data_IF_786107730428
#
_entry.id   IF_786107730428
#
_cell.length_a   1.000
_cell.length_b   1.000
_cell.length_c   1.000
_cell.angle_alpha   90.00
_cell.angle_beta   90.00
_cell.angle_gamma   90.00
#
_symmetry.space_group_name_H-M   'P 1'
#
loop_
_entity.id
_entity.type
_entity.pdbx_description
1 polymer ?
#
# COMPACT_ATOMS: atom_id res chain seq x y z
N UNK A 1 69.69 -9.06 -32.46
CA UNK A 1 68.18 -9.54 -31.49
C UNK A 1 67.44 -8.45 -31.05
N UNK A 2 66.00 -9.14 -31.98
CA UNK A 2 65.11 -7.94 -32.06
C UNK A 2 64.15 -7.98 -30.42
N UNK A 3 64.74 -7.36 -29.50
CA UNK A 3 63.60 -6.96 -28.35
C UNK A 3 62.27 -6.77 -28.63
N UNK A 4 61.22 -7.45 -28.61
CA UNK A 4 60.18 -6.93 -28.64
C UNK A 4 59.09 -6.67 -27.11
N UNK A 5 59.56 -5.49 -27.22
CA UNK A 5 58.75 -4.85 -26.19
C UNK A 5 57.12 -5.04 -26.27
N UNK A 6 56.52 -5.92 -25.06
CA UNK A 6 55.46 -6.38 -25.64
C UNK A 6 54.31 -4.99 -24.71
N UNK A 7 53.83 -3.98 -25.07
CA UNK A 7 53.18 -2.66 -24.31
C UNK A 7 52.30 -3.45 -23.83
N UNK A 8 51.62 -3.72 -22.65
CA UNK A 8 50.74 -3.82 -21.44
C UNK A 8 49.68 -2.97 -21.99
N UNK A 9 48.44 -3.04 -22.42
CA UNK A 9 47.31 -2.29 -22.43
C UNK A 9 46.60 -2.76 -21.21
N UNK A 10 46.79 -1.62 -20.08
CA UNK A 10 45.73 -1.52 -18.95
C UNK A 10 44.49 -1.59 -19.42
N UNK A 11 43.51 -2.21 -19.33
CA UNK A 11 41.81 -2.90 -18.98
C UNK A 11 41.68 -1.94 -18.13
N UNK A 12 40.89 -0.86 -18.71
CA UNK A 12 40.08 -0.11 -17.48
C UNK A 12 38.85 -0.84 -17.74
N UNK A 13 38.80 -1.78 -16.00
CA UNK A 13 37.15 -2.12 -15.83
C UNK A 13 36.42 -1.03 -15.38
N UNK A 14 35.45 -0.53 -16.23
CA UNK A 14 34.59 0.31 -16.04
C UNK A 14 33.67 -0.11 -14.99
N UNK A 15 33.23 -0.07 -13.93
CA UNK A 15 32.40 -0.31 -12.89
C UNK A 15 31.31 0.48 -13.15
N UNK A 16 30.40 -0.16 -13.89
CA UNK A 16 29.20 0.73 -13.96
C UNK A 16 28.22 0.66 -12.58
N UNK A 17 28.63 1.36 -11.55
CA UNK A 17 27.50 1.37 -10.40
C UNK A 17 26.00 1.83 -11.09
N UNK A 18 25.39 0.20 -11.35
CA UNK A 18 23.83 0.23 -11.20
C UNK A 18 23.36 0.98 -9.78
N UNK A 19 22.61 2.42 -10.06
CA UNK A 19 22.46 2.96 -8.99
C UNK A 19 20.52 2.41 -9.18
N UNK A 20 20.38 1.08 -8.36
CA UNK A 20 18.71 0.64 -8.66
C UNK A 20 18.47 2.26 -7.93
N UNK A 21 17.49 2.53 -8.48
CA UNK A 21 16.69 3.77 -7.46
C UNK A 21 15.89 3.07 -6.82
N UNK A 22 15.97 2.70 -5.76
CA UNK A 22 14.61 2.17 -4.65
C UNK A 22 13.50 3.23 -5.17
N UNK A 23 12.10 2.36 -5.68
CA UNK A 23 11.04 2.22 -6.18
C UNK A 23 10.27 2.91 -4.99
N UNK A 24 10.39 4.53 -4.19
CA UNK A 24 9.67 4.82 -3.03
C UNK A 24 7.87 4.20 -3.00
N UNK A 25 7.55 3.32 -2.71
CA UNK A 25 6.39 2.88 -2.73
C UNK A 25 5.56 3.68 -1.60
N UNK A 26 4.37 4.93 -2.18
CA UNK A 26 3.35 5.27 -0.95
C UNK A 26 2.05 4.78 -1.36
N UNK A 27 1.10 4.97 -0.44
CA UNK A 27 0.02 4.70 -0.37
C UNK A 27 -0.72 4.85 -1.61
N UNK A 28 -1.62 3.61 -2.02
CA UNK A 28 -2.33 3.86 -3.17
C UNK A 28 -3.66 3.81 -3.08
N UNK A 29 -4.93 4.07 -3.27
CA UNK A 29 -6.37 4.00 -3.58
C UNK A 29 -6.43 3.17 -4.76
N UNK A 30 -7.56 1.94 -4.45
CA UNK A 30 -7.67 1.53 -5.43
C UNK A 30 -9.29 0.66 -5.55
N UNK A 31 -10.01 0.67 -6.26
CA UNK A 31 -11.67 -0.30 -6.02
C UNK A 31 -11.19 -1.64 -5.54
N UNK A 32 -11.96 -1.82 -4.72
CA UNK A 32 -12.01 -3.37 -4.04
C UNK A 32 -12.44 -3.87 -5.45
N UNK A 33 -11.40 -5.10 -5.58
CA UNK A 33 -12.48 -6.68 -6.32
C UNK A 33 -11.56 -7.71 -5.25
N UNK A 34 -12.61 -8.80 -5.33
CA UNK A 34 -11.50 -10.45 -4.37
C UNK A 34 -10.28 -10.53 -5.57
N UNK A 35 -9.95 -10.03 -6.40
CA UNK A 35 -8.58 -10.30 -7.20
C UNK A 35 -7.59 -9.58 -6.68
N UNK A 36 -7.88 -8.45 -6.33
CA UNK A 36 -6.72 -7.63 -5.67
C UNK A 36 -6.63 -8.00 -4.17
N UNK A 37 -7.89 -7.91 -3.63
CA UNK A 37 -7.51 -8.19 -2.02
C UNK A 37 -6.88 -10.03 -2.22
N UNK A 38 -6.98 -10.71 -2.78
CA UNK A 38 -6.54 -12.17 -2.73
C UNK A 38 -4.81 -12.36 -3.09
N UNK A 39 -4.48 -11.23 -3.86
CA UNK A 39 -3.42 -11.12 -4.58
C UNK A 39 -2.16 -10.30 -3.84
N UNK A 40 -2.39 -8.96 -2.72
CA UNK A 40 -2.17 -8.74 -1.74
C UNK A 40 -2.09 -9.57 -0.94
N UNK A 41 -2.89 -10.80 -0.61
CA UNK A 41 -2.64 -11.54 0.69
C UNK A 41 -1.99 -13.06 0.46
N UNK A 42 -2.03 -13.23 -0.47
CA UNK A 42 -0.88 -14.15 -1.21
C UNK A 42 0.51 -13.58 -1.42
N UNK A 43 0.76 -12.59 -1.68
CA UNK A 43 2.02 -11.67 -1.44
C UNK A 43 2.48 -11.70 -0.46
N UNK A 44 1.89 -11.20 0.71
CA UNK A 44 1.89 -11.06 2.22
C UNK A 44 2.32 -9.36 1.80
N UNK A 45 1.48 -8.81 1.33
CA UNK A 45 1.85 -6.89 1.44
C UNK A 45 0.49 -6.43 2.12
N UNK A 46 1.05 -5.33 2.16
CA UNK A 46 0.12 -4.65 3.58
C UNK A 46 -0.99 -3.93 2.60
N UNK A 47 -2.12 -4.47 3.08
CA UNK A 47 -3.91 -3.98 2.28
C UNK A 47 -4.67 -3.49 3.28
N UNK A 48 -5.56 -2.37 2.96
CA UNK A 48 -6.51 -1.59 3.77
C UNK A 48 -7.92 -1.79 3.09
N UNK A 49 -8.76 -2.23 3.73
CA UNK A 49 -10.34 -2.10 3.23
C UNK A 49 -11.12 -1.11 3.52
N UNK A 50 -11.13 -0.23 2.58
CA UNK A 50 -12.27 1.03 3.06
C UNK A 50 -13.23 1.02 2.57
N UNK A 51 -14.65 0.39 3.65
CA UNK A 51 -16.07 0.11 3.68
C UNK A 51 -16.35 1.52 3.70
N UNK A 52 -16.87 1.98 2.72
CA UNK A 52 -17.17 3.39 2.09
C UNK A 52 -18.79 3.11 1.28
N UNK A 53 -19.51 4.64 1.57
CA UNK A 53 -20.64 4.82 0.50
C UNK A 53 -20.21 6.40 0.18
N UNK A 54 -20.78 6.49 -1.37
CA UNK A 54 -20.51 8.48 -1.22
C UNK A 54 -21.34 9.29 -0.89
N UNK A 55 -22.48 8.90 -0.52
CA UNK A 55 -23.48 9.33 0.38
C UNK A 55 -23.23 9.49 2.09
N UNK A 56 -22.14 8.99 2.19
CA UNK A 56 -21.95 9.36 3.76
C UNK A 56 -20.54 10.20 3.96
N UNK A 57 -20.51 11.41 4.43
CA UNK A 57 -20.15 12.65 4.83
C UNK A 57 -18.70 12.19 5.71
N UNK A 58 -18.91 11.29 6.55
CA UNK A 58 -17.22 10.77 7.19
C UNK A 58 -16.34 9.84 6.14
N UNK A 59 -17.04 9.26 5.20
CA UNK A 59 -16.06 8.27 4.27
C UNK A 59 -15.63 9.35 3.35
N UNK A 60 -15.98 10.61 3.05
CA UNK A 60 -15.87 11.47 2.08
C UNK A 60 -14.81 12.36 3.04
N UNK A 61 -14.59 12.22 4.19
CA UNK A 61 -13.89 13.15 5.18
C UNK A 61 -12.34 12.10 5.18
N UNK A 62 -12.78 11.05 5.44
CA UNK A 62 -11.57 9.62 5.39
C UNK A 62 -10.84 9.82 3.83
N UNK A 63 -11.72 10.04 2.88
CA UNK A 63 -11.30 10.29 1.61
C UNK A 63 -10.30 10.79 1.16
N UNK A 64 -10.61 12.10 1.73
CA UNK A 64 -9.63 13.69 1.23
C UNK A 64 -8.50 13.13 1.96
N UNK A 65 -8.74 12.65 3.30
CA UNK A 65 -7.37 12.33 4.61
C UNK A 65 -6.81 10.93 3.70
N UNK A 66 -6.82 10.48 3.50
CA UNK A 66 -6.43 9.07 2.46
C UNK A 66 -5.24 9.69 1.07
N UNK A 67 -6.12 10.53 0.45
CA UNK A 67 -5.55 11.50 -0.64
C UNK A 67 -4.36 12.25 -0.32
N UNK A 68 -5.03 12.54 0.40
CA UNK A 68 -3.02 13.80 1.25
C UNK A 68 -2.29 12.71 1.57
N UNK A 69 -2.56 11.39 2.23
CA UNK A 69 -1.10 10.61 2.70
C UNK A 69 -1.05 9.91 1.42
N UNK A 70 -0.81 9.66 -0.03
CA UNK A 70 -0.27 9.01 -1.36
C UNK A 70 0.45 9.84 -1.08
N UNK A 71 1.02 11.32 -0.90
CA UNK A 71 2.50 11.59 -0.83
C UNK A 71 3.40 11.33 0.32
N UNK A 72 3.04 10.72 1.03
CA UNK A 72 3.65 10.66 2.66
C UNK A 72 4.42 9.46 2.46
N UNK A 73 5.60 9.79 2.61
CA UNK A 73 7.14 9.10 2.67
C UNK A 73 6.60 7.11 3.77
N UNK A 74 6.60 6.04 3.32
CA UNK A 74 6.90 5.03 4.20
C UNK A 74 5.68 4.93 4.90
N UNK A 75 4.26 5.20 4.04
CA UNK A 75 3.38 4.58 3.79
C UNK A 75 2.73 3.82 2.25
N UNK A 76 3.92 2.61 3.03
CA UNK A 76 3.73 1.38 1.58
C UNK A 76 2.41 0.53 1.75
N UNK A 77 1.57 1.28 1.01
CA UNK A 77 0.30 -0.12 1.50
C UNK A 77 -1.03 0.40 0.30
N UNK A 78 -1.55 -0.33 0.31
CA UNK A 78 -2.44 -0.47 -0.96
C UNK A 78 -4.06 -0.33 -0.05
N UNK A 79 -5.00 0.66 -0.63
CA UNK A 79 -5.91 1.07 0.44
C UNK A 79 -7.08 0.50 -1.08
N UNK A 80 -7.96 -0.76 -0.49
CA UNK A 80 -8.90 -0.64 -1.58
C UNK A 80 -10.39 -0.17 -1.02
N UNK A 81 -11.17 0.65 -2.12
CA UNK A 81 -12.20 1.04 -1.64
C UNK A 81 -13.31 0.23 -1.95
N UNK A 82 -13.96 -0.30 -1.14
CA UNK A 82 -15.30 -0.84 -0.83
C UNK A 82 -16.47 -0.57 -0.53
N UNK A 83 -17.52 -0.83 -2.01
CA UNK A 83 -18.72 -0.22 -1.41
C UNK A 83 -19.25 -0.75 -0.65
N UNK A 84 -19.57 -0.10 0.88
CA UNK A 84 -20.48 -0.78 1.53
C UNK A 84 -22.13 -1.05 1.03
N UNK A 85 -22.44 -0.51 0.31
CA UNK A 85 -23.84 -0.85 0.66
C UNK A 85 -23.79 -2.38 -0.78
N UNK A 86 -23.09 -2.51 -1.37
CA UNK A 86 -22.87 -3.49 -2.40
C UNK A 86 -22.19 -5.06 -2.19
N UNK A 87 -21.38 -4.73 -1.10
CA UNK A 87 -20.21 -5.49 -0.75
C UNK A 87 -20.67 -6.90 0.63
N UNK A 88 -21.93 -6.77 0.39
CA UNK A 88 -22.67 -7.73 1.83
C UNK A 88 -21.82 -8.58 2.60
N UNK A 89 -21.13 -10.16 1.47
CA UNK A 89 -20.75 -10.73 2.15
C UNK A 89 -19.01 -10.08 2.62
N UNK A 90 -18.37 -9.40 1.82
CA UNK A 90 -17.03 -9.15 2.42
C UNK A 90 -18.00 -8.50 3.87
N UNK A 91 -18.92 -7.31 4.08
CA UNK A 91 -18.87 -7.23 5.33
C UNK A 91 -19.23 -8.31 6.38
N UNK A 92 -19.83 -9.45 6.32
CA UNK A 92 -20.19 -10.53 7.16
C UNK A 92 -18.37 -10.91 7.31
N UNK A 93 -17.92 -11.41 6.38
CA UNK A 93 -16.37 -11.70 6.33
C UNK A 93 -15.68 -10.90 7.65
N UNK A 94 -15.93 -9.94 7.71
CA UNK A 94 -15.04 -8.74 8.52
C UNK A 94 -16.12 -8.50 9.53
N UNK A 95 -17.12 -8.67 9.85
CA UNK A 95 -17.96 -8.54 10.77
C UNK A 95 -18.33 -6.40 11.08
N UNK A 96 -18.27 -6.49 9.47
CA UNK A 96 -18.51 -4.67 9.16
C UNK A 96 -20.00 -4.19 10.10
N UNK A 97 -20.05 -3.31 11.00
CA UNK A 97 -20.95 -2.96 11.12
C UNK A 97 -21.85 -1.54 10.69
N UNK A 98 -20.85 -0.55 10.71
CA UNK A 98 -20.69 0.44 10.12
C UNK A 98 -20.40 0.78 8.61
N UNK A 99 -20.41 2.06 7.92
CA UNK A 99 -19.64 2.34 6.82
C UNK A 99 -18.22 3.05 7.55
N UNK A 100 -17.52 4.23 6.77
CA UNK A 100 -16.45 4.33 7.83
C UNK A 100 -15.41 3.43 8.29
N UNK A 101 -15.49 2.27 8.10
CA UNK A 101 -14.73 1.37 8.66
C UNK A 101 -13.57 0.98 7.62
N UNK A 102 -12.31 1.43 8.42
CA UNK A 102 -10.79 0.81 7.75
C UNK A 102 -10.43 -0.49 8.26
N UNK A 103 -10.19 -1.31 7.51
CA UNK A 103 -9.61 -2.96 7.92
C UNK A 103 -8.24 -3.09 7.39
N UNK A 104 -7.14 -3.05 8.31
CA UNK A 104 -6.12 -3.38 7.65
C UNK A 104 -5.11 -4.51 8.03
N UNK A 105 -4.80 -5.26 6.96
CA UNK A 105 -4.59 -6.53 6.95
C UNK A 105 -3.00 -6.74 6.28
N UNK A 106 -2.51 -7.78 7.00
CA UNK A 106 -0.92 -8.31 6.73
C UNK A 106 -1.42 -9.69 6.28
N UNK A 107 -1.41 -10.07 4.84
CA UNK A 107 -1.72 -11.59 4.73
C UNK A 107 -3.11 -11.67 4.91
N UNK A 108 -3.50 -13.29 6.03
CA UNK A 108 -4.92 -13.39 6.58
C UNK A 108 -4.73 -12.78 7.80
N UNK A 109 -4.02 -12.18 8.21
CA UNK A 109 -4.46 -11.30 9.48
C UNK A 109 -4.45 -9.84 9.74
N UNK A 110 -5.73 -9.78 9.81
CA UNK A 110 -6.00 -8.47 10.42
C UNK A 110 -5.28 -7.32 11.47
N UNK A 111 -4.69 -6.45 11.11
CA UNK A 111 -3.34 -5.98 12.18
C UNK A 111 -3.49 -5.10 12.69
N UNK A 112 -4.62 -3.85 12.13
CA UNK A 112 -5.40 -2.71 12.75
C UNK A 112 -6.98 -2.73 12.18
N UNK A 113 -7.91 -1.63 13.03
CA UNK A 113 -8.67 -1.42 12.34
C UNK A 113 -9.26 0.16 12.88
N UNK A 114 -10.07 0.91 12.17
CA UNK A 114 -10.68 2.21 12.77
C UNK A 114 -12.03 2.66 12.45
N UNK A 115 -12.76 2.91 13.09
CA UNK A 115 -14.10 3.30 13.04
C UNK A 115 -14.43 4.56 12.66
N UNK A 116 -14.64 5.49 11.40
CA UNK A 116 -15.52 6.41 11.75
C UNK A 116 -14.12 7.68 12.17
N UNK A 117 -13.09 6.75 12.27
CA UNK A 117 -11.90 8.19 12.77
C UNK A 117 -11.64 9.08 11.25
N UNK A 118 -11.77 10.58 11.66
CA UNK A 118 -11.55 11.55 10.89
C UNK A 118 -10.62 12.16 10.84
N UNK A 119 -9.03 11.76 11.58
CA UNK A 119 -8.21 12.21 11.89
C UNK A 119 -7.24 11.52 10.78
N UNK A 120 -6.19 12.72 10.86
CA UNK A 120 -5.00 12.19 9.79
C UNK A 120 -4.06 11.00 10.72
N UNK A 121 -3.61 11.08 11.88
CA UNK A 121 -3.14 10.91 13.01
C UNK A 121 -3.58 8.95 13.29
N UNK A 122 -5.26 9.21 12.96
CA UNK A 122 -6.23 7.99 13.91
C UNK A 122 -5.63 6.91 12.46
N UNK A 123 -5.67 7.08 11.43
CA UNK A 123 -5.72 6.73 10.15
C UNK A 123 -4.42 6.52 9.62
N UNK A 124 -3.31 7.04 10.22
CA UNK A 124 -1.85 7.04 10.12
C UNK A 124 -1.27 5.49 10.78
N UNK A 125 -1.90 5.97 12.12
CA UNK A 125 -1.54 4.48 13.12
C UNK A 125 -2.35 3.39 12.65
N UNK A 126 -3.53 3.61 11.78
CA UNK A 126 -4.32 2.36 11.97
C UNK A 126 -3.57 1.59 10.57
N UNK A 127 -3.12 2.43 9.45
CA UNK A 127 -2.64 1.84 8.31
C UNK A 127 -1.16 1.44 8.65
N UNK A 128 -0.62 1.80 9.75
CA UNK A 128 1.13 1.35 9.92
C UNK A 128 1.20 0.30 10.54
N UNK A 129 0.07 -0.19 10.97
CA UNK A 129 -0.02 -1.85 11.72
C UNK A 129 0.30 -3.03 11.39
N UNK A 130 0.21 -2.60 9.26
CA UNK A 130 0.38 -3.87 8.52
C UNK A 130 2.32 -3.71 8.14
N UNK A 131 2.85 -2.29 8.64
CA UNK A 131 3.98 -1.89 7.56
C UNK A 131 5.09 -2.24 8.40
#
# INVERSE_FOLDING_TARGET
PRRNTVKLVPLMAAAALFCAAAASHALDVKPYSAAALAEAQKADKPVALHFRADWCPTCRAQDKLLDTMKSEPGLDITVLAVNYDTEKDLKKQFSIRSQSTLVVLRGQKETGRSISDTTAAGLRTALKTAL
#
